data_IF_153288934286
#
_entry.id   IF_153288934286
#
_cell.length_a   1.000
_cell.length_b   1.000
_cell.length_c   1.000
_cell.angle_alpha   90.00
_cell.angle_beta   90.00
_cell.angle_gamma   90.00
#
_symmetry.space_group_name_H-M   'P 1'
#
loop_
_entity.id
_entity.type
_entity.pdbx_description
1 polymer ?
#
# COMPACT_ATOMS: atom_id res chain seq x y z
N UNK A 1 -9.73 -11.00 -17.60
CA UNK A 1 -8.59 -11.28 -18.09
C UNK A 1 -7.58 -11.18 -17.46
N UNK A 2 -6.70 -12.16 -17.15
CA UNK A 2 -5.56 -11.85 -15.91
C UNK A 2 -4.40 -11.73 -16.89
N UNK A 3 -4.13 -10.21 -16.59
CA UNK A 3 -2.44 -9.92 -16.78
C UNK A 3 -1.56 -10.31 -15.76
N UNK A 4 -0.63 -11.17 -16.31
CA UNK A 4 -0.17 -11.72 -15.94
C UNK A 4 0.97 -10.82 -16.07
N UNK A 5 2.08 -10.26 -15.06
CA UNK A 5 3.06 -9.68 -15.15
C UNK A 5 4.69 -10.16 -15.54
N UNK A 6 4.51 -10.21 -16.73
CA UNK A 6 5.96 -10.83 -17.44
C UNK A 6 7.57 -9.87 -17.33
N UNK A 7 8.36 -10.48 -16.87
CA UNK A 7 9.55 -10.32 -15.81
C UNK A 7 10.03 -9.05 -16.99
N UNK A 8 9.78 -9.18 -18.14
CA UNK A 8 10.15 -7.94 -19.10
C UNK A 8 9.51 -6.77 -18.69
N UNK A 9 7.90 -6.64 -18.68
CA UNK A 9 6.88 -5.77 -17.67
C UNK A 9 8.05 -5.42 -16.41
N UNK A 10 8.03 -6.14 -15.59
CA UNK A 10 8.94 -6.03 -14.32
C UNK A 10 10.59 -5.03 -14.69
N UNK A 11 11.20 -5.03 -15.65
CA UNK A 11 12.33 -4.72 -16.24
C UNK A 11 12.13 -3.42 -16.74
N UNK A 12 11.03 -2.88 -17.52
CA UNK A 12 10.53 -1.78 -18.03
C UNK A 12 10.06 -0.74 -16.73
N UNK A 13 9.94 -1.22 -16.17
CA UNK A 13 9.19 -0.80 -14.56
C UNK A 13 9.94 -0.51 -14.08
N UNK A 14 11.34 -0.53 -13.83
CA UNK A 14 12.77 -0.26 -13.15
C UNK A 14 12.52 -1.14 -11.24
N UNK A 15 11.49 -2.04 -11.22
CA UNK A 15 11.53 -3.09 -10.38
C UNK A 15 12.37 -4.16 -9.98
N UNK A 16 13.20 -4.99 -10.92
CA UNK A 16 14.22 -5.64 -11.35
C UNK A 16 15.08 -4.94 -11.96
N UNK A 17 16.43 -6.13 -12.09
CA UNK A 17 17.64 -5.42 -12.61
C UNK A 17 17.86 -6.50 -13.66
N UNK A 18 18.22 -6.71 -14.37
CA UNK A 18 19.06 -7.57 -15.75
C UNK A 18 19.54 -8.64 -15.01
N UNK A 19 20.30 -8.84 -13.89
CA UNK A 19 20.97 -9.58 -13.38
C UNK A 19 20.08 -10.29 -11.97
N UNK A 20 18.58 -10.39 -11.70
CA UNK A 20 18.02 -11.00 -10.94
C UNK A 20 18.82 -10.82 -9.10
N UNK A 21 19.35 -9.60 -9.03
CA UNK A 21 19.87 -9.58 -7.55
C UNK A 21 19.61 -8.48 -7.12
N UNK A 22 18.02 -8.30 -5.62
CA UNK A 22 18.02 -7.51 -4.98
C UNK A 22 19.45 -7.15 -4.52
N UNK A 23 19.65 -5.44 -5.08
CA UNK A 23 20.54 -4.74 -4.28
C UNK A 23 20.45 -4.36 -2.86
N UNK A 24 21.63 -4.69 -2.01
CA UNK A 24 21.65 -4.54 -0.54
C UNK A 24 22.73 -3.59 -0.79
N UNK A 25 22.69 -2.15 0.13
CA UNK A 25 24.32 -1.51 0.18
C UNK A 25 23.97 -0.75 1.56
N UNK A 26 24.90 -0.94 2.19
CA UNK A 26 25.31 -0.62 3.78
C UNK A 26 25.13 1.21 3.87
N UNK A 27 24.76 1.67 5.09
CA UNK A 27 24.74 2.66 5.95
C UNK A 27 26.44 3.42 5.78
N UNK A 28 26.42 4.86 5.61
CA UNK A 28 27.44 5.64 6.22
C UNK A 28 26.33 6.83 7.09
N UNK A 29 27.21 7.14 8.39
CA UNK A 29 26.73 8.14 9.45
C UNK A 29 27.18 9.41 8.60
N UNK A 30 26.59 10.05 9.51
CA UNK A 30 26.61 11.87 9.24
C UNK A 30 25.45 12.65 9.25
N UNK A 31 25.35 13.46 10.36
CA UNK A 31 23.74 14.01 10.68
C UNK A 31 23.78 15.57 9.52
N UNK A 32 22.38 15.33 8.80
CA UNK A 32 22.08 16.43 8.07
C UNK A 32 21.13 16.15 7.38
N UNK A 33 19.77 17.02 8.47
CA UNK A 33 18.39 16.90 7.87
C UNK A 33 18.23 17.33 6.34
N UNK A 34 18.36 16.06 5.59
CA UNK A 34 18.22 16.54 3.87
C UNK A 34 16.92 15.85 3.62
N UNK A 35 15.59 16.42 3.11
CA UNK A 35 14.74 16.18 2.52
C UNK A 35 15.16 14.70 2.14
N UNK A 36 13.98 13.63 2.48
CA UNK A 36 14.43 12.20 2.14
C UNK A 36 13.85 12.21 0.51
N UNK A 37 14.92 11.73 -0.42
CA UNK A 37 14.43 11.18 -1.48
C UNK A 37 13.91 10.24 -1.42
N UNK A 38 13.56 9.38 -1.24
CA UNK A 38 13.19 8.59 -0.85
C UNK A 38 11.25 8.19 -0.97
N UNK A 39 10.59 7.48 -2.09
CA UNK A 39 9.31 7.62 -1.64
C UNK A 39 8.57 6.68 -0.53
N UNK A 40 7.20 7.27 0.53
CA UNK A 40 6.92 6.92 1.54
C UNK A 40 6.34 5.03 0.59
N UNK A 41 6.18 3.94 1.63
CA UNK A 41 5.84 2.88 1.07
C UNK A 41 4.35 3.07 0.60
N UNK A 42 3.63 4.30 0.83
CA UNK A 42 2.11 4.04 0.51
C UNK A 42 2.34 4.27 -1.05
N UNK A 43 2.97 5.71 -1.13
CA UNK A 43 3.41 5.97 -2.19
C UNK A 43 4.12 4.94 -3.27
N UNK A 44 5.06 4.28 -2.93
CA UNK A 44 5.31 2.93 -3.52
C UNK A 44 4.24 2.12 -4.20
N UNK A 45 3.62 1.46 -3.11
CA UNK A 45 2.37 0.48 -3.33
C UNK A 45 1.53 1.34 -4.40
N UNK A 46 0.91 2.65 -4.02
CA UNK A 46 -0.07 2.83 -5.24
C UNK A 46 0.10 3.52 -6.53
N UNK A 47 1.63 4.01 -6.87
CA UNK A 47 1.83 3.99 -8.02
C UNK A 47 2.21 2.41 -9.06
N UNK A 48 2.19 1.51 -8.24
CA UNK A 48 2.47 0.40 -8.54
C UNK A 48 0.67 -0.50 -9.20
N UNK A 49 -0.01 0.30 -8.14
CA UNK A 49 -1.49 -0.21 -8.35
C UNK A 49 -1.82 0.32 -9.16
N UNK A 50 -2.00 1.66 -9.37
CA UNK A 50 -2.18 2.52 -10.60
C UNK A 50 -1.38 1.74 -11.81
N UNK A 51 -0.18 1.52 -12.25
CA UNK A 51 0.13 1.20 -13.37
C UNK A 51 -0.68 -0.12 -13.74
N UNK A 52 -1.12 -1.36 -12.95
CA UNK A 52 -2.02 -2.25 -13.19
C UNK A 52 -3.57 -2.23 -13.26
N UNK A 53 -3.88 -1.10 -12.17
CA UNK A 53 -5.68 -1.00 -12.23
C UNK A 53 -5.65 0.60 -11.62
N UNK A 54 -5.87 1.49 -13.10
CA UNK A 54 -5.95 2.56 -12.87
C UNK A 54 -7.36 3.32 -12.59
N UNK A 55 -8.06 2.20 -11.95
CA UNK A 55 -9.00 3.10 -11.00
C UNK A 55 -9.12 2.85 -9.38
N UNK A 56 -7.76 2.76 -8.87
CA UNK A 56 -7.36 2.53 -7.37
C UNK A 56 -6.99 4.33 -7.51
N UNK A 57 -7.75 4.30 -5.97
CA UNK A 57 -7.68 5.71 -5.74
C UNK A 57 -6.51 6.49 -4.44
N UNK A 58 -5.75 7.48 -4.71
CA UNK A 58 -5.32 8.08 -3.20
C UNK A 58 -6.02 8.19 -2.55
N UNK A 59 -5.98 8.00 -1.48
CA UNK A 59 -6.60 8.93 0.33
C UNK A 59 -7.78 8.96 0.37
N UNK A 60 -8.95 8.07 -0.16
CA UNK A 60 -10.23 8.23 -0.52
C UNK A 60 -10.98 8.49 0.96
N UNK A 61 -11.52 9.40 0.80
CA UNK A 61 -12.57 10.08 1.83
C UNK A 61 -14.02 9.59 1.54
N UNK A 62 -14.86 10.13 2.73
CA UNK A 62 -15.99 9.71 2.17
C UNK A 62 -16.93 8.41 2.52
N UNK A 63 -15.79 7.11 2.28
CA UNK A 63 -16.21 5.75 1.87
C UNK A 63 -17.40 5.31 2.44
N UNK A 64 -17.53 6.12 4.08
CA UNK A 64 -18.48 5.89 4.96
C UNK A 64 -19.30 7.51 5.18
N UNK A 65 -21.04 7.29 5.06
CA UNK A 65 -21.34 8.28 5.56
C UNK A 65 -21.51 8.76 6.38
N UNK A 66 -21.00 9.72 6.70
CA UNK A 66 -21.16 11.11 7.84
C UNK A 66 -19.79 10.59 8.51
N UNK A 67 -18.79 10.21 8.31
CA UNK A 67 -17.33 9.47 8.84
C UNK A 67 -16.71 10.37 7.81
N UNK A 68 -15.27 10.98 8.39
CA UNK A 68 -14.25 11.51 7.82
C UNK A 68 -12.97 10.58 8.02
N UNK A 69 -12.84 9.79 7.84
CA UNK A 69 -11.84 8.99 7.97
C UNK A 69 -11.47 8.57 6.20
N UNK A 70 -9.92 8.42 6.10
CA UNK A 70 -9.51 8.19 5.00
C UNK A 70 -8.26 7.24 4.81
N UNK A 71 -9.21 6.16 3.37
CA UNK A 71 -8.63 5.16 3.45
C UNK A 71 -6.74 5.29 2.40
N UNK A 72 -5.99 4.96 2.65
CA UNK A 72 -4.84 5.11 2.15
C UNK A 72 -5.06 5.18 0.44
N UNK A 73 -5.30 4.09 0.82
CA UNK A 73 -5.58 3.38 -1.48
C UNK A 73 -6.71 2.78 -1.49
N UNK A 74 -7.82 2.85 -2.41
CA UNK A 74 -8.83 2.32 -2.09
C UNK A 74 -9.12 1.57 -3.60
N UNK A 75 -9.96 0.95 -4.16
CA UNK A 75 -10.69 0.22 -5.33
C UNK A 75 -12.14 0.44 -4.87
N UNK A 76 -13.03 1.56 -4.83
CA UNK A 76 -13.92 1.54 -4.76
C UNK A 76 -15.02 0.64 -5.17
N UNK A 77 -14.64 0.22 -6.34
CA UNK A 77 -15.92 -0.62 -7.35
C UNK A 77 -15.79 -2.20 -7.06
N UNK A 78 -14.57 -2.33 -6.27
CA UNK A 78 -14.70 -3.75 -5.37
C UNK A 78 -14.84 -3.86 -3.86
N UNK A 79 -15.24 -2.76 -3.04
CA UNK A 79 -15.04 -2.21 -1.79
C UNK A 79 -13.71 -2.67 -0.93
N UNK A 80 -12.14 -2.15 -1.54
CA UNK A 80 -11.46 -3.03 -0.66
C UNK A 80 -10.74 -1.50 -0.82
N UNK A 81 -10.29 -1.60 0.84
CA UNK A 81 -9.41 -0.61 1.21
C UNK A 81 -7.90 -1.63 1.50
N UNK A 82 -7.17 -0.73 1.44
CA UNK A 82 -5.67 -0.84 1.73
C UNK A 82 -4.65 0.09 2.44
N UNK A 83 -4.61 -0.49 3.64
CA UNK A 83 -3.87 0.22 3.92
C UNK A 83 -2.45 0.61 4.89
N UNK A 84 -1.58 1.61 5.00
CA UNK A 84 -0.29 1.11 4.91
C UNK A 84 0.27 1.19 6.91
N UNK A 85 0.33 0.11 7.91
CA UNK A 85 0.90 0.59 8.93
C UNK A 85 2.47 0.81 9.08
N UNK A 86 2.04 2.47 9.45
CA UNK A 86 3.31 3.17 10.15
C UNK A 86 3.74 2.03 11.17
N UNK A 87 4.80 2.22 11.27
CA UNK A 87 5.47 1.62 12.64
C UNK A 87 6.00 2.79 13.40
N UNK A 88 5.02 3.80 13.68
CA UNK A 88 4.79 5.18 14.83
C UNK A 88 4.05 4.70 16.22
N UNK A 89 4.82 3.65 16.86
CA UNK A 89 4.56 3.48 18.20
C UNK A 89 4.74 4.44 19.38
N UNK A 90 3.97 5.65 18.96
CA UNK A 90 3.78 6.92 20.06
C UNK A 90 3.09 7.57 19.85
N UNK A 91 2.01 6.81 20.33
CA UNK A 91 0.79 7.47 20.81
C UNK A 91 -0.88 6.38 21.19
N UNK A 92 -1.08 6.67 22.45
CA UNK A 92 -2.23 6.62 23.46
C UNK A 92 -3.58 5.60 22.81
N UNK A 93 -3.56 4.64 23.82
CA UNK A 93 -5.17 3.52 23.72
C UNK A 93 -5.90 4.06 22.57
N UNK A 94 -6.50 5.82 22.58
CA UNK A 94 -7.84 6.43 22.04
C UNK A 94 -7.28 5.91 20.47
N UNK A 95 -6.50 6.07 20.22
CA UNK A 95 -6.04 5.97 18.55
C UNK A 95 -6.12 4.50 18.18
N UNK A 96 -5.86 3.25 19.01
CA UNK A 96 -6.20 2.29 19.12
C UNK A 96 -7.51 1.96 19.06
N UNK A 97 -8.42 2.75 20.09
CA UNK A 97 -9.96 2.57 19.43
C UNK A 97 -10.36 3.05 18.16
N UNK A 98 -9.64 4.10 18.13
CA UNK A 98 -10.96 4.75 16.99
C UNK A 98 -10.25 3.49 15.70
N UNK A 99 -8.92 3.83 15.41
CA UNK A 99 -8.45 2.62 14.33
C UNK A 99 -9.59 1.46 14.23
N UNK A 100 -10.10 0.51 15.54
CA UNK A 100 -10.66 -0.57 15.60
C UNK A 100 -12.18 -0.23 15.41
N UNK A 101 -12.54 1.23 15.74
CA UNK A 101 -14.27 1.39 15.26
C UNK A 101 -14.25 1.59 13.74
N UNK A 102 -12.93 2.44 13.14
CA UNK A 102 -13.29 2.44 11.88
C UNK A 102 -12.89 1.65 10.99
N UNK A 103 -12.19 0.47 11.50
CA UNK A 103 -12.01 -1.00 11.12
C UNK A 103 -13.42 -1.66 10.85
N UNK A 104 -13.48 -1.70 11.96
CA UNK A 104 -15.76 -2.23 11.92
C UNK A 104 -16.02 -1.64 11.22
N UNK A 105 -16.50 -0.21 10.80
CA UNK A 105 -17.67 0.73 10.35
C UNK A 105 -17.10 -0.07 8.60
N UNK A 106 -15.56 0.04 8.56
CA UNK A 106 -15.65 -0.36 7.08
C UNK A 106 -16.05 -2.02 6.79
N UNK A 107 -15.76 -2.88 7.66
CA UNK A 107 -15.96 -4.22 7.35
C UNK A 107 -17.66 -4.24 6.93
N UNK A 108 -18.29 -3.87 8.18
CA UNK A 108 -20.26 -3.49 8.30
C UNK A 108 -20.61 -2.50 6.74
N UNK A 109 -19.87 -2.18 6.09
CA UNK A 109 -20.55 -1.04 4.91
C UNK A 109 -19.85 -2.46 3.97
N UNK A 110 -19.63 -3.68 4.19
CA UNK A 110 -18.99 -4.66 2.79
C UNK A 110 -17.53 -4.30 2.67
N UNK A 111 -16.54 -3.05 3.04
CA UNK A 111 -15.22 -3.17 2.80
C UNK A 111 -14.45 -4.17 3.26
N UNK A 112 -13.71 -5.04 2.49
CA UNK A 112 -12.37 -5.50 2.27
C UNK A 112 -11.32 -4.56 2.64
N UNK A 113 -10.20 -5.29 3.81
CA UNK A 113 -9.24 -4.62 4.23
C UNK A 113 -8.17 -5.06 4.20
N UNK A 114 -7.16 -4.81 3.79
CA UNK A 114 -5.65 -5.40 3.56
C UNK A 114 -4.90 -4.10 3.86
N UNK A 115 -4.49 -5.19 4.80
CA UNK A 115 -2.98 -4.27 5.58
C UNK A 115 -1.50 -4.69 5.31
N UNK A 116 -0.71 -3.73 4.84
CA UNK A 116 0.65 -4.06 4.60
C UNK A 116 1.90 -2.75 5.64
N UNK A 117 3.10 -3.33 5.77
CA UNK A 117 4.00 -2.78 6.75
C UNK A 117 4.71 -1.97 5.64
N UNK A 118 5.18 -1.06 5.73
CA UNK A 118 6.43 -1.10 4.86
C UNK A 118 7.84 -1.89 4.58
N UNK A 119 7.88 -3.15 5.26
CA UNK A 119 8.63 -4.14 4.99
C UNK A 119 8.07 -4.90 3.99
N UNK A 120 6.52 -5.35 3.92
CA UNK A 120 5.70 -5.29 2.60
C UNK A 120 5.98 -5.21 1.68
N UNK A 121 5.92 -3.74 1.50
CA UNK A 121 6.25 -3.31 0.03
C UNK A 121 7.70 -3.05 -0.48
N UNK A 122 8.56 -3.00 0.75
CA UNK A 122 9.91 -3.27 0.22
C UNK A 122 10.89 -4.08 0.15
N UNK A 123 9.97 -5.44 0.75
CA UNK A 123 10.56 -6.65 0.76
C UNK A 123 9.55 -8.02 0.07
N UNK A 124 8.79 -7.74 -0.19
CA UNK A 124 7.56 -8.32 -0.73
C UNK A 124 6.43 -8.03 -1.84
N UNK A 125 7.13 -6.93 -1.93
CA UNK A 125 5.92 -6.20 -2.99
C UNK A 125 5.01 -7.07 -4.25
N UNK A 126 5.58 -8.09 -4.85
CA UNK A 126 5.35 -9.08 -5.39
C UNK A 126 4.03 -9.71 -4.94
N UNK A 127 4.27 -10.26 -3.87
CA UNK A 127 3.21 -11.11 -2.97
C UNK A 127 1.99 -9.80 -2.53
N UNK A 128 2.77 -8.86 -2.33
CA UNK A 128 1.41 -7.78 -2.13
C UNK A 128 0.32 -7.39 -3.05
N UNK A 129 1.36 -7.49 -3.83
CA UNK A 129 0.39 -7.42 -5.15
C UNK A 129 -0.42 -8.16 -6.22
N UNK A 130 -0.18 -9.92 -6.00
CA UNK A 130 -0.66 -10.73 -6.12
C UNK A 130 -2.13 -11.01 -4.39
N UNK A 131 -2.03 -10.62 -3.58
CA UNK A 131 -2.63 -10.34 -3.04
C UNK A 131 -3.68 -9.49 -2.81
N UNK A 132 -3.34 -8.51 -3.70
CA UNK A 132 -4.64 -7.04 -4.09
C UNK A 132 -5.23 -7.96 -5.36
N UNK A 133 -4.10 -8.12 -6.13
CA UNK A 133 -4.91 -8.77 -7.43
C UNK A 133 -6.58 -10.05 -6.63
N UNK A 134 -5.24 -10.85 -6.03
CA UNK A 134 -7.04 -11.97 -5.54
C UNK A 134 -7.85 -11.52 -4.96
N UNK A 135 -7.65 -10.30 -4.47
CA UNK A 135 -9.07 -9.12 -4.08
C UNK A 135 -9.73 -8.69 -4.83
N UNK A 136 -9.32 -8.77 -6.33
CA UNK A 136 -9.76 -7.64 -7.33
C UNK A 136 -10.35 -8.70 -8.11
N UNK A 137 -10.17 -10.39 -8.14
CA UNK A 137 -10.71 -11.02 -9.25
C UNK A 137 -11.59 -11.70 -8.26
N UNK A 138 -12.22 -11.48 -7.43
CA UNK A 138 -13.04 -12.18 -6.91
C UNK A 138 -14.51 -11.15 -6.13
#
# INVERSE_FOLDING_TARGET
MTIRLTERDALRLGLLNKAGIKQTKKLPTGIGRKRSKTKSPQRVLFECCQAYWPECVWELEGAIPGRKFQIDIAFPAHNLAIELDGHTAHSFKDKFQRDRERQNLLTLHGWRILRFTAKDVKSRLTESLDMIRQCLDG
#
